data_IF_080946896019
#
_entry.id   IF_080946896019
#
_cell.length_a   1.000
_cell.length_b   1.000
_cell.length_c   1.000
_cell.angle_alpha   90.00
_cell.angle_beta   90.00
_cell.angle_gamma   90.00
#
_symmetry.space_group_name_H-M   'P 1'
#
loop_
_entity.id
_entity.type
_entity.pdbx_description
1 polymer ?
#
# COMPACT_ATOMS: atom_id res chain seq x y z
N UNK A 1 27.45 14.82 -44.18
CA UNK A 1 26.90 15.60 -43.24
C UNK A 1 26.14 15.09 -42.46
N UNK A 2 26.36 15.79 -41.18
CA UNK A 2 25.82 14.87 -40.18
C UNK A 2 24.38 15.78 -39.81
N UNK A 3 23.25 15.31 -40.31
CA UNK A 3 21.99 15.90 -40.19
C UNK A 3 21.60 15.02 -38.51
N UNK A 4 21.33 16.13 -37.86
CA UNK A 4 20.85 16.30 -36.66
C UNK A 4 19.41 15.41 -36.64
N UNK A 5 19.40 14.46 -36.23
CA UNK A 5 18.13 13.49 -36.12
C UNK A 5 16.84 14.06 -36.07
N UNK A 6 16.19 14.91 -36.68
CA UNK A 6 15.08 15.31 -36.29
C UNK A 6 13.98 14.80 -36.77
N UNK A 7 13.17 14.03 -36.03
CA UNK A 7 11.86 13.32 -36.78
C UNK A 7 10.87 14.29 -37.70
N UNK A 8 10.75 15.42 -36.62
CA UNK A 8 9.87 16.34 -37.47
C UNK A 8 10.78 17.60 -37.19
N UNK A 9 10.75 18.67 -38.38
CA UNK A 9 11.39 19.66 -38.22
C UNK A 9 10.06 21.03 -38.83
N UNK A 10 9.18 22.15 -38.26
CA UNK A 10 8.43 22.70 -38.39
C UNK A 10 8.62 24.17 -38.04
N UNK A 11 8.33 24.49 -38.90
CA UNK A 11 8.43 26.48 -38.99
C UNK A 11 7.25 27.10 -38.78
N UNK A 12 7.48 27.50 -37.32
CA UNK A 12 6.20 28.32 -36.61
C UNK A 12 5.90 29.82 -37.29
N UNK A 13 4.70 30.10 -37.36
CA UNK A 13 4.07 31.49 -37.73
C UNK A 13 4.77 32.83 -37.39
N UNK A 14 6.14 32.41 -35.81
CA UNK A 14 6.41 33.40 -35.56
C UNK A 14 8.15 33.77 -36.13
N UNK A 15 8.28 32.59 -36.97
CA UNK A 15 9.69 32.65 -37.59
C UNK A 15 10.27 31.32 -36.30
N UNK A 16 9.78 30.74 -35.48
CA UNK A 16 10.80 30.07 -34.18
C UNK A 16 10.74 28.32 -35.45
N UNK A 17 11.57 27.25 -34.76
CA UNK A 17 11.16 26.07 -35.46
C UNK A 17 11.22 25.00 -34.48
N UNK A 18 10.37 24.43 -34.49
CA UNK A 18 9.89 23.00 -33.51
C UNK A 18 10.73 22.05 -33.96
N UNK A 19 11.89 21.57 -33.25
CA UNK A 19 12.58 20.63 -33.72
C UNK A 19 12.15 19.40 -32.72
N UNK A 20 11.69 18.25 -33.46
CA UNK A 20 11.04 16.82 -32.45
C UNK A 20 12.40 15.79 -32.95
N UNK A 21 12.89 15.26 -31.78
CA UNK A 21 14.04 14.51 -31.63
C UNK A 21 13.18 13.11 -32.09
N UNK A 22 14.30 11.95 -33.25
CA UNK A 22 13.37 10.70 -32.00
C UNK A 22 14.92 10.08 -32.02
N UNK A 23 14.34 9.57 -30.65
CA UNK A 23 12.69 9.07 -30.47
C UNK A 23 12.34 9.97 -29.69
N UNK A 24 11.05 9.22 -29.46
CA UNK A 24 9.72 9.94 -28.99
C UNK A 24 9.81 9.75 -27.42
N UNK A 25 8.85 10.10 -26.62
CA UNK A 25 8.67 10.14 -25.33
C UNK A 25 8.24 8.30 -25.05
N UNK A 26 7.83 7.96 -26.27
CA UNK A 26 7.44 6.22 -26.06
C UNK A 26 8.55 5.20 -25.66
N UNK A 27 9.68 5.74 -26.61
CA UNK A 27 11.10 5.15 -26.67
C UNK A 27 12.04 5.41 -25.79
N UNK A 28 11.81 6.63 -24.53
CA UNK A 28 12.66 7.45 -23.75
C UNK A 28 13.34 6.58 -23.37
N UNK A 29 13.25 5.00 -22.67
CA UNK A 29 14.21 4.21 -22.48
C UNK A 29 15.37 3.45 -23.47
N UNK A 30 15.11 3.50 -24.59
CA UNK A 30 15.65 2.69 -25.59
C UNK A 30 16.97 3.59 -25.61
N UNK A 31 17.99 2.37 -25.87
CA UNK A 31 19.63 2.78 -26.07
C UNK A 31 19.71 3.53 -27.34
N UNK A 32 18.62 3.82 -28.06
CA UNK A 32 19.09 4.46 -29.85
C UNK A 32 18.60 5.84 -29.33
N UNK A 33 17.48 5.86 -28.24
CA UNK A 33 17.35 7.33 -27.93
C UNK A 33 18.44 8.22 -27.17
N UNK A 34 18.85 7.57 -26.28
CA UNK A 34 20.14 8.21 -25.09
C UNK A 34 21.10 8.22 -26.27
N UNK A 35 21.51 7.88 -27.55
CA UNK A 35 22.46 7.87 -27.91
C UNK A 35 21.53 8.98 -28.76
N UNK A 36 20.80 9.19 -30.12
CA UNK A 36 20.22 10.29 -30.34
C UNK A 36 20.13 11.88 -29.43
N UNK A 37 19.50 11.34 -28.54
CA UNK A 37 19.35 12.57 -27.57
C UNK A 37 20.85 13.06 -27.21
N UNK A 38 21.76 12.41 -27.08
CA UNK A 38 22.98 13.03 -26.45
C UNK A 38 23.62 13.55 -27.50
N UNK A 39 23.88 12.66 -28.78
CA UNK A 39 24.32 13.53 -30.13
C UNK A 39 23.31 15.06 -30.34
N UNK A 40 22.29 15.26 -30.02
CA UNK A 40 21.76 16.22 -30.56
C UNK A 40 22.41 17.10 -29.72
N UNK A 41 22.32 17.23 -27.94
CA UNK A 41 22.42 18.05 -27.25
C UNK A 41 24.22 18.47 -27.16
N UNK A 42 25.25 17.49 -27.76
CA UNK A 42 26.71 18.20 -27.75
C UNK A 42 26.17 19.03 -29.25
N UNK A 43 25.55 18.80 -30.48
CA UNK A 43 25.42 19.65 -31.38
C UNK A 43 25.05 20.94 -30.95
N UNK A 44 24.12 21.12 -30.39
CA UNK A 44 23.92 22.05 -29.93
C UNK A 44 24.15 23.17 -29.11
N UNK A 45 24.91 22.65 -28.07
CA UNK A 45 26.10 22.81 -27.30
C UNK A 45 27.76 22.06 -27.46
N UNK A 46 28.30 22.95 -28.04
CA UNK A 46 29.44 22.02 -28.10
C UNK A 46 30.29 22.18 -26.88
N UNK A 47 30.19 23.04 -25.98
CA UNK A 47 30.88 22.66 -24.31
C UNK A 47 30.24 21.52 -24.22
N UNK A 48 29.43 21.01 -24.48
CA UNK A 48 29.31 19.79 -23.50
C UNK A 48 30.04 17.77 -24.19
N UNK A 49 30.22 17.60 -23.22
CA UNK A 49 30.70 16.25 -23.74
C UNK A 49 30.28 14.76 -23.69
N UNK A 50 29.90 14.14 -25.26
CA UNK A 50 29.06 13.26 -25.37
C UNK A 50 29.26 12.29 -24.35
N UNK A 51 30.07 11.36 -24.14
CA UNK A 51 30.11 10.02 -22.81
C UNK A 51 29.53 10.77 -21.75
N UNK A 52 29.40 11.69 -21.22
CA UNK A 52 29.08 12.49 -19.70
C UNK A 52 27.84 12.60 -19.95
N UNK A 53 27.20 13.12 -21.30
CA UNK A 53 25.80 13.51 -21.72
C UNK A 53 24.62 11.97 -21.45
N UNK A 54 25.66 11.13 -22.16
CA UNK A 54 24.91 9.92 -22.76
C UNK A 54 24.85 9.13 -21.39
N UNK A 55 25.74 9.48 -20.55
CA UNK A 55 25.23 8.47 -19.27
C UNK A 55 24.94 8.82 -18.30
N UNK A 56 24.45 10.13 -18.10
CA UNK A 56 23.33 11.20 -17.18
C UNK A 56 22.20 10.70 -17.63
N UNK A 57 22.12 10.38 -19.32
CA UNK A 57 20.80 10.25 -19.61
C UNK A 57 20.23 8.85 -19.65
N UNK A 58 21.22 7.96 -19.88
CA UNK A 58 20.77 6.46 -19.45
C UNK A 58 20.91 6.33 -18.04
N UNK A 59 21.63 7.31 -17.01
CA UNK A 59 21.10 6.63 -15.35
C UNK A 59 19.56 7.41 -15.24
N UNK A 60 19.09 8.48 -15.76
CA UNK A 60 17.57 9.07 -15.66
C UNK A 60 16.69 8.03 -16.52
N UNK A 61 17.15 6.92 -17.08
CA UNK A 61 16.25 6.50 -17.97
C UNK A 61 16.22 5.51 -17.30
N UNK A 62 17.20 4.80 -16.67
CA UNK A 62 16.81 3.64 -15.95
C UNK A 62 16.08 3.82 -14.32
N UNK A 63 16.28 5.24 -13.87
CA UNK A 63 15.04 5.33 -12.64
C UNK A 63 13.70 5.69 -13.24
N UNK A 64 13.79 6.07 -14.57
CA UNK A 64 11.95 6.38 -15.12
C UNK A 64 11.29 5.11 -15.83
N UNK A 65 12.37 4.14 -16.49
CA UNK A 65 11.58 3.20 -16.93
C UNK A 65 10.53 2.08 -16.08
N UNK A 66 9.49 1.78 -17.24
CA UNK A 66 8.88 1.15 -16.65
C UNK A 66 8.76 -0.16 -15.77
N UNK A 67 8.15 -0.52 -14.87
CA UNK A 67 8.42 -1.69 -13.67
C UNK A 67 7.30 -2.60 -14.17
N UNK A 68 7.14 -3.22 -14.29
CA UNK A 68 6.13 -3.93 -14.27
C UNK A 68 5.54 -4.71 -12.81
N UNK A 69 4.27 -3.91 -12.56
CA UNK A 69 3.51 -4.51 -10.63
C UNK A 69 3.45 -5.94 -10.59
N UNK A 70 4.01 -6.29 -9.78
CA UNK A 70 4.49 -8.17 -9.64
C UNK A 70 4.20 -8.07 -7.95
N UNK A 71 3.01 -7.57 -7.01
CA UNK A 71 2.97 -7.51 -5.40
C UNK A 71 2.89 -8.77 -5.33
N UNK A 72 2.72 -8.72 -4.00
CA UNK A 72 2.56 -10.24 -3.24
C UNK A 72 0.81 -10.18 -3.04
N UNK A 73 0.35 -11.45 -3.39
CA UNK A 73 -1.15 -11.72 -3.74
C UNK A 73 -1.67 -11.21 -3.00
N UNK A 74 -1.09 -11.85 -1.38
CA UNK A 74 -2.14 -11.61 0.10
C UNK A 74 -2.34 -9.76 -0.09
N UNK A 75 -1.18 -8.54 -0.71
CA UNK A 75 -1.73 -7.60 -0.20
C UNK A 75 -1.62 -6.68 -1.39
N UNK A 76 -2.13 -7.16 -2.48
CA UNK A 76 -1.60 -6.55 -4.09
C UNK A 76 -2.72 -5.51 -3.87
N UNK A 77 -4.02 -5.91 -3.81
CA UNK A 77 -4.96 -5.06 -4.16
C UNK A 77 -4.72 -3.58 -3.07
N UNK A 78 -4.56 -3.72 -2.10
CA UNK A 78 -3.62 -2.77 -1.21
C UNK A 78 -2.37 -2.07 -1.94
N UNK A 79 -1.64 -2.68 -2.13
CA UNK A 79 -0.02 -2.11 -2.93
C UNK A 79 -0.48 -1.83 -4.57
N UNK A 80 -1.65 -1.95 -4.61
CA UNK A 80 -1.47 -1.25 -6.26
C UNK A 80 -1.90 -0.32 -6.48
N UNK A 81 -2.97 0.27 -5.28
CA UNK A 81 -2.83 1.64 -4.87
C UNK A 81 -1.60 2.76 -5.05
N UNK A 82 -0.52 2.43 -4.14
CA UNK A 82 0.40 3.35 -3.55
C UNK A 82 0.74 4.07 -4.64
N UNK A 83 1.23 3.36 -5.85
CA UNK A 83 1.89 4.02 -7.34
C UNK A 83 1.82 5.17 -7.37
N UNK A 84 0.52 5.64 -6.96
CA UNK A 84 -0.52 7.13 -7.56
C UNK A 84 0.47 7.92 -6.33
N UNK A 85 0.08 7.58 -5.14
CA UNK A 85 0.38 8.34 -3.99
C UNK A 85 2.17 8.96 -4.21
N UNK A 86 2.89 8.17 -5.04
CA UNK A 86 4.25 9.00 -5.66
C UNK A 86 4.58 9.36 -6.66
N UNK A 87 5.33 10.34 -6.36
CA UNK A 87 5.58 11.21 -7.35
C UNK A 87 6.33 10.65 -8.36
N UNK A 88 5.77 11.22 -10.13
CA UNK A 88 6.45 10.57 -11.03
C UNK A 88 8.05 9.53 -11.10
N UNK A 89 8.50 11.16 -11.00
CA UNK A 89 10.34 10.77 -10.66
C UNK A 89 10.73 9.13 -9.68
N UNK A 90 10.21 9.13 -8.44
CA UNK A 90 10.04 7.87 -7.38
C UNK A 90 8.66 6.66 -7.95
N UNK A 91 7.61 7.08 -8.54
CA UNK A 91 7.32 6.03 -8.58
C UNK A 91 7.66 4.60 -9.58
N UNK A 92 8.26 4.20 -10.34
CA UNK A 92 8.98 2.89 -10.76
C UNK A 92 10.18 2.57 -10.01
N UNK A 93 11.01 3.28 -8.73
CA UNK A 93 11.82 2.53 -7.99
C UNK A 93 10.47 2.13 -6.78
N UNK A 94 9.55 3.09 -7.08
CA UNK A 94 8.75 2.42 -5.41
C UNK A 94 7.61 1.13 -5.89
N UNK A 95 7.85 0.95 -7.19
CA UNK A 95 7.09 -0.10 -7.55
C UNK A 95 7.84 -1.67 -7.63
N UNK A 96 9.39 -1.32 -8.17
CA UNK A 96 10.54 -2.15 -7.67
C UNK A 96 10.48 -2.16 -6.33
N UNK A 97 10.31 -1.36 -5.06
CA UNK A 97 10.26 -1.44 -3.92
C UNK A 97 9.39 -2.32 -3.30
N UNK A 98 7.96 -2.31 -3.33
CA UNK A 98 6.99 -2.97 -3.71
C UNK A 98 6.86 -4.27 -3.68
N UNK A 99 7.32 -4.72 -5.50
CA UNK A 99 7.19 -5.66 -5.51
C UNK A 99 8.61 -6.96 -4.91
N UNK A 100 9.58 -6.53 -4.58
CA UNK A 100 10.51 -6.97 -3.34
C UNK A 100 10.09 -7.21 -2.21
N UNK A 101 9.33 -6.86 -1.71
CA UNK A 101 8.13 -6.48 -0.29
C UNK A 101 7.90 -7.72 -0.40
N UNK A 102 8.34 -8.38 1.14
CA UNK A 102 7.50 -9.44 1.34
C UNK A 102 7.07 -9.36 2.26
N UNK A 103 5.54 -9.44 2.88
CA UNK A 103 4.61 -8.96 4.33
C UNK A 103 5.12 -10.32 5.12
N UNK A 104 5.52 -9.79 6.16
CA UNK A 104 5.40 -11.10 7.30
C UNK A 104 4.43 -12.31 7.42
N UNK A 105 4.09 -13.31 7.24
CA UNK A 105 3.19 -14.30 7.98
C UNK A 105 2.22 -13.66 8.60
N UNK A 106 0.92 -13.62 9.43
CA UNK A 106 0.16 -13.15 10.24
C UNK A 106 0.67 -14.68 11.61
N UNK A 107 1.42 -14.11 12.47
CA UNK A 107 1.64 -14.42 13.30
C UNK A 107 0.75 -14.61 14.83
N UNK A 108 -0.63 -13.38 14.72
CA UNK A 108 -1.52 -13.48 15.82
C UNK A 108 -2.31 -14.15 15.48
N UNK A 109 -2.13 -15.46 15.86
CA UNK A 109 -3.29 -16.77 15.65
C UNK A 109 -2.67 -18.10 16.44
N UNK A 110 -3.59 -18.49 17.33
CA UNK A 110 -2.84 -19.70 18.00
C UNK A 110 -3.55 -21.05 17.45
N UNK A 111 -3.42 -22.24 17.74
CA UNK A 111 -3.97 -23.93 17.24
C UNK A 111 -4.84 -23.98 18.10
N UNK A 112 -4.90 -23.13 19.18
CA UNK A 112 -6.54 -23.45 19.58
C UNK A 112 -6.72 -22.33 20.99
N UNK A 113 -8.52 -22.55 20.70
CA UNK A 113 -9.32 -21.15 21.91
C UNK A 113 -8.85 -21.74 23.15
N UNK A 114 -8.36 -21.00 24.23
CA UNK A 114 -8.50 -20.69 25.60
C UNK A 114 -9.96 -20.58 25.42
N UNK A 115 -10.66 -21.13 26.74
CA UNK A 115 -12.02 -21.15 27.47
C UNK A 115 -12.10 -19.32 27.94
N UNK A 116 -13.21 -18.52 27.37
CA UNK A 116 -13.47 -17.37 28.13
C UNK A 116 -13.07 -17.46 29.83
N UNK A 117 -11.99 -15.82 29.81
CA UNK A 117 -11.11 -16.19 31.28
C UNK A 117 -12.16 -14.33 31.32
N UNK A 118 -12.92 -14.09 30.93
CA UNK A 118 -14.16 -13.23 31.70
C UNK A 118 -15.46 -13.57 32.21
N UNK A 119 -15.62 -12.54 33.05
CA UNK A 119 -16.53 -12.71 34.10
C UNK A 119 -18.57 -12.71 33.54
N UNK A 120 -18.52 -12.12 32.45
CA UNK A 120 -19.91 -12.10 31.69
C UNK A 120 -19.12 -11.75 29.90
N UNK A 121 -19.45 -12.42 29.38
CA UNK A 121 -19.03 -12.28 27.85
C UNK A 121 -19.32 -11.74 27.22
N UNK A 122 -21.20 -11.66 27.05
CA UNK A 122 -21.62 -10.82 26.54
C UNK A 122 -21.38 -9.67 26.87
N UNK A 123 -21.68 -8.80 27.79
CA UNK A 123 -21.02 -7.70 28.16
C UNK A 123 -19.88 -7.32 27.19
N UNK A 124 -18.73 -7.80 27.09
CA UNK A 124 -17.36 -7.21 27.02
C UNK A 124 -17.95 -7.99 24.81
N UNK A 125 -18.63 -8.38 24.62
CA UNK A 125 -19.40 -8.58 22.91
C UNK A 125 -19.53 -7.24 23.01
N UNK A 126 -21.03 -6.75 23.95
CA UNK A 126 -21.54 -5.24 23.57
C UNK A 126 -20.80 -4.36 23.12
N UNK A 127 -19.72 -3.71 24.03
CA UNK A 127 -18.65 -3.24 24.51
C UNK A 127 -17.33 -3.18 23.06
N UNK A 128 -17.58 -4.56 22.20
CA UNK A 128 -16.67 -4.66 20.95
C UNK A 128 -17.27 -4.26 20.28
N UNK A 129 -18.74 -4.48 19.99
CA UNK A 129 -19.75 -3.68 19.06
C UNK A 129 -20.01 -2.37 19.02
N UNK A 130 -19.78 -1.68 20.11
CA UNK A 130 -19.78 0.11 20.30
C UNK A 130 -18.47 0.52 19.82
N UNK A 131 -17.05 0.03 20.27
CA UNK A 131 -16.11 0.36 19.20
C UNK A 131 -15.85 -0.03 17.84
N UNK A 132 -16.36 -1.07 17.24
CA UNK A 132 -16.52 -1.24 15.86
C UNK A 132 -17.47 -0.36 15.27
N UNK A 133 -18.58 -0.09 15.78
CA UNK A 133 -19.46 1.07 16.01
C UNK A 133 -19.00 2.24 15.76
N UNK A 134 -18.16 2.71 16.83
CA UNK A 134 -17.49 4.19 16.85
C UNK A 134 -16.22 4.33 15.66
N UNK A 135 -15.69 3.28 15.37
CA UNK A 135 -14.67 3.08 13.89
C UNK A 135 -15.35 3.69 12.61
N UNK A 136 -16.49 2.83 12.61
CA UNK A 136 -17.44 3.38 11.24
C UNK A 136 -17.99 4.42 11.51
N UNK A 137 -18.34 5.16 12.48
CA UNK A 137 -19.04 6.02 12.63
C UNK A 137 -18.31 7.38 12.23
N UNK A 138 -16.33 7.03 12.69
CA UNK A 138 -15.61 8.13 12.48
C UNK A 138 -14.98 8.36 11.36
N UNK A 139 -14.93 7.00 10.17
CA UNK A 139 -14.33 6.90 9.09
C UNK A 139 -15.43 6.64 7.91
N UNK A 140 -16.74 6.57 7.86
CA UNK A 140 -17.85 5.93 6.94
C UNK A 140 -17.52 7.35 6.01
N UNK A 141 -16.92 8.60 5.79
CA UNK A 141 -17.39 9.45 5.44
C UNK A 141 -16.04 9.72 4.78
N UNK A 142 -14.85 9.08 4.44
CA UNK A 142 -13.57 8.55 4.28
C UNK A 142 -13.61 7.64 3.51
N UNK A 143 -13.75 6.32 4.65
CA UNK A 143 -14.08 5.17 3.53
C UNK A 143 -15.36 4.74 3.89
N UNK A 144 -15.82 4.73 2.95
CA UNK A 144 -17.40 4.71 2.48
C UNK A 144 -17.57 3.14 3.27
N UNK A 145 -16.69 1.90 2.30
CA UNK A 145 -16.98 0.65 2.33
C UNK A 145 -16.79 -0.04 3.80
N UNK A 146 -16.13 0.98 4.59
CA UNK A 146 -16.04 0.34 6.41
C UNK A 146 -17.66 -0.22 6.39
N UNK A 147 -18.81 0.34 6.01
CA UNK A 147 -19.74 0.00 6.40
C UNK A 147 -20.51 -1.32 5.86
N UNK A 148 -19.57 -1.56 5.26
CA UNK A 148 -19.89 -2.95 4.67
C UNK A 148 -18.84 -4.58 4.50
N UNK A 149 -18.31 -3.69 6.05
CA UNK A 149 -16.90 -5.10 6.72
C UNK A 149 -16.78 -6.26 5.99
N UNK A 150 -16.26 -5.75 4.74
CA UNK A 150 -15.86 -7.01 3.90
C UNK A 150 -14.26 -6.79 3.24
N UNK A 151 -13.53 -8.20 2.72
CA UNK A 151 -12.13 -8.13 2.70
C UNK A 151 -11.69 -6.35 1.94
N UNK A 152 -12.60 -6.14 1.08
CA UNK A 152 -12.18 -4.97 0.41
C UNK A 152 -12.34 -3.71 0.87
N UNK A 153 -13.26 -3.27 2.15
CA UNK A 153 -13.22 -2.28 3.18
C UNK A 153 -11.84 -2.39 4.03
N UNK A 154 -11.34 -3.65 4.35
CA UNK A 154 -9.90 -3.83 4.85
C UNK A 154 -8.73 -3.23 3.92
N UNK A 155 -8.90 -3.35 2.66
CA UNK A 155 -7.82 -2.65 1.85
C UNK A 155 -8.37 -1.41 1.79
N UNK A 156 -9.41 -0.57 1.57
CA UNK A 156 -9.85 0.95 1.87
C UNK A 156 -9.62 1.09 3.10
N UNK A 157 -9.19 0.55 4.28
CA UNK A 157 -8.86 1.34 5.37
C UNK A 157 -6.99 0.72 5.33
N UNK A 158 -6.74 0.01 5.08
CA UNK A 158 -5.19 -0.02 4.85
C UNK A 158 -4.46 1.14 4.39
N UNK A 159 -5.31 1.22 2.76
CA UNK A 159 -5.36 2.69 2.13
C UNK A 159 -4.91 4.16 2.59
N UNK A 160 -6.43 3.84 3.68
CA UNK A 160 -6.62 5.14 4.00
C UNK A 160 -5.58 5.55 5.32
N UNK A 161 -4.98 4.78 6.01
CA UNK A 161 -4.44 4.69 6.96
C UNK A 161 -2.76 5.22 6.77
N UNK A 162 -2.82 4.44 5.63
CA UNK A 162 -0.99 4.94 4.93
C UNK A 162 -1.02 5.93 4.47
N UNK A 163 -2.04 6.61 3.31
CA UNK A 163 -2.24 7.65 2.95
C UNK A 163 -1.66 8.81 3.50
N UNK A 164 -3.04 8.63 5.67
CA UNK A 164 -2.90 10.11 6.10
C UNK A 164 -1.40 9.60 6.95
N UNK A 165 -0.68 8.79 6.67
CA UNK A 165 0.46 8.82 7.47
C UNK A 165 0.02 8.48 8.86
N UNK A 166 -1.31 7.70 9.39
CA UNK A 166 -2.08 8.10 10.73
C UNK A 166 -1.07 7.75 11.80
N UNK A 167 -0.62 6.79 11.61
CA UNK A 167 0.55 6.22 13.26
C UNK A 167 1.49 7.63 13.30
N UNK A 168 2.26 7.93 12.32
CA UNK A 168 3.03 9.52 12.65
C UNK A 168 2.10 10.26 13.08
N UNK A 169 1.20 10.23 12.59
CA UNK A 169 0.41 12.20 12.52
C UNK A 169 -0.32 12.23 13.77
N UNK A 170 -0.55 11.28 14.81
CA UNK A 170 -1.43 11.14 16.15
C UNK A 170 -0.63 11.06 17.08
N UNK A 171 -1.27 10.92 18.06
CA UNK A 171 -0.64 10.42 19.11
C UNK A 171 -0.29 8.93 19.88
N UNK A 172 0.38 9.17 20.09
CA UNK A 172 0.80 7.22 20.68
C UNK A 172 -0.87 6.94 21.97
N UNK A 173 -0.82 7.63 23.02
CA UNK A 173 -1.74 7.85 23.67
C UNK A 173 -3.44 7.95 22.74
N UNK A 174 -3.71 8.47 21.67
CA UNK A 174 -5.13 8.43 21.01
C UNK A 174 -5.21 7.14 20.46
N UNK A 175 -3.62 6.92 19.52
CA UNK A 175 -3.62 5.67 19.01
C UNK A 175 -4.60 4.28 19.56
N UNK A 176 -3.43 4.15 20.83
CA UNK A 176 -3.38 2.89 21.85
C UNK A 176 -4.67 2.63 22.73
N UNK A 177 -5.34 4.22 23.06
CA UNK A 177 -6.66 4.32 23.83
C UNK A 177 -8.21 3.83 22.76
N UNK A 178 -7.65 4.43 21.73
CA UNK A 178 -9.30 4.56 20.70
C UNK A 178 -9.24 3.76 19.54
N UNK A 179 -8.30 4.16 18.73
CA UNK A 179 -8.13 3.67 17.18
C UNK A 179 -7.40 2.31 17.19
N UNK A 180 -6.59 1.82 17.83
CA UNK A 180 -6.04 0.57 17.63
C UNK A 180 -7.19 -0.86 17.91
N UNK A 181 -7.83 -0.02 19.79
CA UNK A 181 -9.04 -0.87 20.33
C UNK A 181 -10.31 -1.25 18.89
N UNK A 182 -10.55 -0.04 18.61
CA UNK A 182 -11.63 0.17 17.58
C UNK A 182 -11.68 -0.54 16.10
N UNK A 183 -10.43 -0.31 15.63
CA UNK A 183 -9.58 -1.09 14.67
C UNK A 183 -9.64 -3.00 14.97
N UNK A 184 -9.47 -3.18 15.97
CA UNK A 184 -8.96 -4.88 16.45
C UNK A 184 -11.06 -5.35 16.36
N UNK A 185 -11.86 -4.52 17.34
CA UNK A 185 -13.13 -4.78 16.98
C UNK A 185 -13.55 -4.94 16.12
N UNK A 186 -13.52 -4.17 14.96
CA UNK A 186 -13.87 -4.00 13.71
C UNK A 186 -13.34 -4.88 12.64
N UNK A 187 -12.22 -5.49 12.99
CA UNK A 187 -11.28 -6.66 12.24
C UNK A 187 -11.90 -8.04 12.71
N UNK A 188 -11.81 -8.24 14.16
CA UNK A 188 -12.48 -9.27 14.61
C UNK A 188 -14.51 -9.59 14.16
N UNK A 189 -15.59 -8.44 13.69
CA UNK A 189 -16.31 -8.76 13.77
C UNK A 189 -16.45 -8.79 12.14
N UNK A 190 -15.26 -8.75 11.24
CA UNK A 190 -15.10 -8.48 9.40
C UNK A 190 -15.10 -10.41 9.59
N UNK A 191 -13.86 -10.73 10.15
CA UNK A 191 -14.13 -12.52 10.46
C UNK A 191 -15.38 -13.13 11.06
N UNK A 192 -16.20 -12.11 11.84
CA UNK A 192 -17.04 -13.33 12.41
C UNK A 192 -18.41 -12.98 11.37
N UNK A 193 -18.32 -12.18 10.79
CA UNK A 193 -19.40 -11.80 9.51
C UNK A 193 -19.34 -12.75 8.56
N UNK A 194 -17.56 -12.11 8.03
CA UNK A 194 -17.70 -12.91 6.35
C UNK A 194 -16.74 -14.31 6.35
N UNK A 195 -16.46 -14.72 7.76
CA UNK A 195 -15.82 -15.92 7.82
C UNK A 195 -16.33 -17.32 9.07
N UNK A 196 -17.84 -16.80 9.23
CA UNK A 196 -17.90 -17.52 10.46
C UNK A 196 -17.61 -17.59 11.33
N UNK A 197 -16.86 -16.54 11.70
CA UNK A 197 -16.04 -16.59 12.73
C UNK A 197 -16.81 -16.32 14.55
N UNK A 198 -16.00 -17.05 15.87
CA UNK A 198 -17.10 -17.03 17.06
C UNK A 198 -15.57 -16.49 17.61
N UNK A 199 -16.31 -15.12 18.39
CA UNK A 199 -15.84 -14.49 19.58
C UNK A 199 -15.66 -15.34 21.03
N UNK A 200 -14.53 -15.01 21.46
CA UNK A 200 -13.75 -15.91 22.41
C UNK A 200 -13.22 -14.52 22.88
N UNK A 201 -14.10 -13.55 24.37
CA UNK A 201 -13.55 -12.79 24.69
C UNK A 201 -12.30 -12.95 25.96
N UNK A 202 -11.24 -12.12 26.26
CA UNK A 202 -10.46 -12.18 26.95
C UNK A 202 -10.25 -11.00 28.35
N UNK A 203 -9.91 -11.29 28.83
CA UNK A 203 -9.54 -10.38 30.28
C UNK A 203 -8.89 -9.25 29.86
N UNK A 204 -7.44 -9.32 29.03
CA UNK A 204 -6.97 -8.88 28.45
C UNK A 204 -7.26 -8.45 27.06
N UNK A 205 -7.70 -7.60 26.49
CA UNK A 205 -7.98 -7.21 25.56
C UNK A 205 -7.37 -7.60 23.98
N UNK A 206 -5.69 -7.58 23.96
CA UNK A 206 -5.34 -8.13 23.33
C UNK A 206 -5.17 -9.57 22.82
N UNK A 207 -5.90 -10.39 23.96
CA UNK A 207 -5.75 -11.45 23.88
C UNK A 207 -7.03 -12.24 23.48
N UNK A 208 -7.66 -11.37 23.47
CA UNK A 208 -9.37 -11.63 22.82
C UNK A 208 -9.26 -12.71 21.70
N UNK A 209 -9.93 -13.26 21.29
CA UNK A 209 -9.84 -14.20 19.81
C UNK A 209 -10.94 -14.47 19.10
N UNK A 210 -10.59 -14.51 17.60
CA UNK A 210 -11.73 -14.89 16.97
C UNK A 210 -11.42 -16.48 16.47
N UNK A 211 -12.15 -17.74 16.75
CA UNK A 211 -12.63 -18.66 16.12
C UNK A 211 -12.60 -18.57 14.76
N UNK A 212 -11.86 -18.85 13.64
CA UNK A 212 -12.37 -18.98 12.51
C UNK A 212 -11.67 -20.83 12.27
N UNK A 213 -12.52 -22.10 11.50
CA UNK A 213 -12.53 -23.25 11.44
C UNK A 213 -11.65 -23.79 12.57
N UNK A 214 -9.83 -24.18 12.34
CA UNK A 214 -9.44 -24.88 13.45
C UNK A 214 -8.56 -23.89 14.35
N UNK A 215 -8.86 -22.65 13.63
CA UNK A 215 -7.02 -21.36 14.49
C UNK A 215 -8.25 -20.41 15.40
N UNK A 216 -7.62 -19.73 16.42
CA UNK A 216 -8.24 -18.34 16.83
C UNK A 216 -7.20 -17.36 16.07
N UNK A 217 -7.79 -16.54 16.10
CA UNK A 217 -6.86 -14.77 15.51
C UNK A 217 -7.10 -14.07 16.53
N UNK A 218 -5.96 -12.88 16.57
CA UNK A 218 -6.07 -12.34 17.70
C UNK A 218 -6.22 -10.60 17.16
N UNK A 219 -7.40 -10.09 16.99
CA UNK A 219 -7.71 -9.19 16.02
C UNK A 219 -6.87 -7.91 16.69
N UNK A 220 -7.14 -7.68 18.02
CA UNK A 220 -6.53 -6.32 18.99
C UNK A 220 -4.96 -6.53 18.78
N UNK A 221 -4.52 -7.78 19.03
CA UNK A 221 -2.85 -7.62 18.96
C UNK A 221 -2.67 -7.39 17.23
N UNK A 222 -3.35 -7.85 16.43
CA UNK A 222 -3.19 -7.74 14.91
C UNK A 222 -3.06 -5.77 15.20
N UNK A 223 -4.11 -4.80 15.23
CA UNK A 223 -4.68 -4.02 15.31
C UNK A 223 -3.69 -2.84 15.87
N UNK A 224 -3.33 -3.29 16.96
CA UNK A 224 -2.21 -2.53 17.62
C UNK A 224 -0.63 -2.59 17.27
N UNK A 225 -0.26 -4.00 17.06
CA UNK A 225 0.98 -3.90 15.71
C UNK A 225 0.99 -3.09 14.90
N UNK A 226 -0.46 -3.27 14.17
CA UNK A 226 -0.36 -2.54 12.65
C UNK A 226 -0.41 -0.74 12.78
N UNK A 227 -0.86 -0.31 13.84
CA UNK A 227 -0.98 1.17 14.30
C UNK A 227 0.57 1.36 14.50
N UNK A 228 1.72 0.34 14.81
CA UNK A 228 2.76 1.11 15.35
C UNK A 228 3.38 2.21 14.74
N UNK A 229 3.46 2.03 13.14
CA UNK A 229 4.86 2.92 12.13
C UNK A 229 3.83 3.01 10.86
N UNK A 230 4.10 3.68 9.99
CA UNK A 230 3.76 3.72 8.53
C UNK A 230 3.93 2.38 7.77
N UNK A 231 5.52 2.08 8.51
CA UNK A 231 6.25 0.68 7.53
C UNK A 231 4.93 -0.40 8.42
N UNK A 232 4.92 -0.51 9.83
CA UNK A 232 4.09 -1.35 10.07
C UNK A 232 2.73 -1.76 9.51
N UNK A 233 2.02 -0.56 8.82
CA UNK A 233 0.93 -1.19 7.86
C UNK A 233 0.84 -1.29 6.96
N UNK A 234 1.94 -1.57 6.26
CA UNK A 234 2.37 -2.69 5.34
C UNK A 234 2.54 -4.12 6.04
N UNK A 235 3.47 -4.16 7.13
CA UNK A 235 3.83 -5.32 7.34
C UNK A 235 2.63 -6.13 8.04
N UNK A 236 1.70 -5.54 8.97
CA UNK A 236 0.53 -5.99 9.32
C UNK A 236 -0.75 -5.77 8.74
N UNK A 237 -0.76 -5.11 7.85
CA UNK A 237 -2.15 -4.97 6.71
C UNK A 237 -3.23 -6.02 7.18
N UNK A 238 -4.54 -5.67 7.29
CA UNK A 238 -6.01 -6.08 8.04
C UNK A 238 -6.05 -6.88 6.71
N UNK A 239 -6.00 -6.57 5.26
CA UNK A 239 -6.28 -7.08 4.17
C UNK A 239 -5.49 -9.02 4.51
N UNK A 240 -4.09 -8.72 4.54
CA UNK A 240 -3.36 -9.52 4.68
C UNK A 240 -3.84 -10.76 5.87
N UNK A 241 -4.05 -10.03 7.30
CA UNK A 241 -4.34 -11.06 8.05
C UNK A 241 -5.94 -11.81 7.56
N UNK A 242 -7.05 -10.79 7.21
CA UNK A 242 -8.30 -11.30 6.79
C UNK A 242 -8.19 -12.67 5.42
N UNK A 243 -6.87 -12.74 4.94
CA UNK A 243 -6.84 -13.43 3.64
C UNK A 243 -6.13 -14.96 4.21
N UNK A 244 -5.35 -14.78 5.15
CA UNK A 244 -4.80 -15.89 6.19
C UNK A 244 -5.13 -16.40 6.90
N UNK A 245 -6.37 -15.44 7.66
CA UNK A 245 -7.69 -16.26 8.61
C UNK A 245 -8.63 -17.28 7.08
N UNK A 246 -8.98 -16.51 6.26
CA UNK A 246 -10.03 -17.35 5.39
C UNK A 246 -9.23 -18.44 4.65
N UNK A 247 -8.48 -18.80 4.81
CA UNK A 247 -7.28 -19.74 3.90
C UNK A 247 -7.46 -21.34 5.23
N UNK A 248 -8.32 -20.66 6.29
CA UNK A 248 -9.07 -21.53 7.50
C UNK A 248 -9.90 -21.88 7.46
N UNK A 249 -11.05 -21.27 6.68
CA UNK A 249 -12.23 -21.73 6.37
C UNK A 249 -12.81 -23.06 6.32
N UNK A 250 -13.57 -23.75 7.32
CA UNK A 250 -14.18 -25.10 7.11
C UNK A 250 -14.66 -25.19 5.24
#
# INVERSE_FOLDING_TARGET
>A
MLSTPAHLVEELPNGSVLLVLRPTAADFASEEARVTQARAHVHLRPDLDFDTVLRTLRERSAVLAPVEPRFHPDVAPFLSRLPDEFSISERQRKIAELNAFRPPVPEEWLPVAHPPDVANPERVLESYGDLSEGLVAALHTKVPSIMDETAESLTDLDFYFWRENFPERYTRELIDSHTAPALGAYLGDVLVRRLGGTWVPRQKMEESQVRVGKRVWLPFLRARRYMQSRQSLLEYSLTQFFHEAERYRP
#
